data_IF_348512361170
#
_entry.id   IF_348512361170
#
_cell.length_a   1.000
_cell.length_b   1.000
_cell.length_c   1.000
_cell.angle_alpha   90.00
_cell.angle_beta   90.00
_cell.angle_gamma   90.00
#
_symmetry.space_group_name_H-M   'P 1'
#
loop_
_entity.id
_entity.type
_entity.pdbx_description
1 polymer ?
#
# COMPACT_ATOMS: atom_id res chain seq x y z
N UNK A 1 12.30 -24.03 -1.37
CA UNK A 1 12.64 -22.56 -2.04
C UNK A 1 12.04 -21.63 -1.50
N UNK A 2 12.69 -20.42 -0.73
CA UNK A 2 12.32 -19.49 -0.11
C UNK A 2 11.41 -18.50 -0.99
N UNK A 3 10.10 -18.17 -0.99
CA UNK A 3 9.74 -17.38 -1.62
C UNK A 3 9.71 -15.94 -1.51
N UNK A 4 10.35 -15.02 -1.84
CA UNK A 4 11.34 -14.21 -1.82
C UNK A 4 10.22 -13.07 -2.06
N UNK A 5 9.12 -12.71 -1.10
CA UNK A 5 8.21 -11.72 -1.06
C UNK A 5 8.53 -10.41 -1.40
N UNK A 6 9.31 -10.13 -2.51
CA UNK A 6 9.90 -8.62 -2.42
C UNK A 6 8.75 -7.73 -2.41
N UNK A 7 8.08 -7.09 -1.53
CA UNK A 7 7.41 -6.06 -0.99
C UNK A 7 8.01 -5.03 -1.93
N UNK A 8 7.79 -4.25 -2.90
CA UNK A 8 8.44 -2.77 -3.41
C UNK A 8 7.40 -1.88 -3.26
N UNK A 9 8.19 -1.21 -2.08
CA UNK A 9 7.41 0.22 -1.84
C UNK A 9 7.03 0.96 -3.16
N UNK A 10 6.36 1.71 -3.49
CA UNK A 10 6.32 2.68 -4.56
C UNK A 10 6.44 4.44 -3.46
N UNK A 11 6.91 5.10 -4.19
CA UNK A 11 6.62 6.31 -3.39
C UNK A 11 6.32 7.19 -4.40
N UNK A 12 4.93 7.87 -4.58
CA UNK A 12 4.39 8.86 -5.54
C UNK A 12 5.39 10.28 -5.73
N UNK A 13 5.86 11.12 -6.16
CA UNK A 13 6.52 12.32 -6.49
C UNK A 13 5.12 13.38 -7.10
N UNK A 14 5.60 14.73 -7.36
CA UNK A 14 4.37 15.46 -7.89
C UNK A 14 4.55 15.12 -9.69
N UNK A 15 5.51 14.68 -10.34
CA UNK A 15 5.59 14.52 -11.27
C UNK A 15 4.65 12.95 -11.65
N UNK A 16 3.88 11.85 -10.81
CA UNK A 16 3.22 11.02 -11.01
C UNK A 16 2.19 10.98 -11.42
N UNK A 17 1.63 12.15 -11.96
CA UNK A 17 0.27 13.10 -11.59
C UNK A 17 -1.23 11.60 -12.03
N UNK A 18 -0.71 11.18 -13.22
CA UNK A 18 -1.56 10.05 -13.77
C UNK A 18 -1.90 9.15 -12.76
N UNK A 19 -0.67 8.28 -12.18
CA UNK A 19 -0.84 7.85 -11.19
C UNK A 19 -1.40 8.26 -9.50
N UNK A 20 -1.06 9.23 -9.29
CA UNK A 20 -2.14 9.91 -8.47
C UNK A 20 -3.29 10.29 -8.72
N UNK A 21 -4.20 10.35 -9.82
CA UNK A 21 -5.61 10.47 -10.36
C UNK A 21 -5.92 9.19 -10.20
N UNK A 22 -5.22 8.12 -10.79
CA UNK A 22 -5.88 6.85 -10.44
C UNK A 22 -6.05 6.57 -8.94
N UNK A 23 -4.84 6.90 -8.19
CA UNK A 23 -5.72 6.40 -6.68
C UNK A 23 -6.50 7.28 -5.85
N UNK A 24 -6.97 8.21 -6.40
CA UNK A 24 -7.97 9.15 -6.05
C UNK A 24 -9.24 8.76 -6.79
N UNK A 25 -9.14 8.14 -7.92
CA UNK A 25 -10.17 7.09 -8.39
C UNK A 25 -10.46 5.79 -7.38
N UNK A 26 -9.51 5.20 -7.72
CA UNK A 26 -9.68 4.37 -6.74
C UNK A 26 -10.20 4.40 -5.14
N UNK A 27 -9.46 5.38 -4.61
CA UNK A 27 -10.11 5.98 -3.01
C UNK A 27 -11.70 6.68 -3.18
N UNK A 28 -12.03 6.67 -4.15
CA UNK A 28 -13.45 7.55 -4.17
C UNK A 28 -14.55 6.29 -4.57
N UNK A 29 -14.07 5.32 -5.42
CA UNK A 29 -14.74 4.17 -5.89
C UNK A 29 -14.58 3.05 -5.25
N UNK A 30 -14.11 2.81 -3.78
CA UNK A 30 -13.50 1.80 -2.91
C UNK A 30 -12.33 0.73 -4.05
N UNK A 31 -13.30 0.18 -4.88
CA UNK A 31 -12.82 -0.98 -5.81
C UNK A 31 -13.37 -0.35 -7.41
N UNK A 32 -12.35 -0.33 -8.00
CA UNK A 32 -12.20 -0.77 -9.66
C UNK A 32 -11.70 -1.72 -10.54
N UNK A 33 -12.21 -2.34 -11.59
CA UNK A 33 -11.79 -3.05 -11.99
C UNK A 33 -10.92 -2.59 -13.32
N UNK A 34 -10.07 -2.65 -13.53
CA UNK A 34 -9.10 -2.18 -14.85
C UNK A 34 -8.89 -3.01 -15.87
N UNK A 35 -9.30 -3.09 -17.05
CA UNK A 35 -9.20 -4.02 -18.20
C UNK A 35 -7.64 -3.22 -18.62
N UNK A 36 -6.31 -4.68 -19.34
CA UNK A 36 -5.51 -3.94 -20.16
C UNK A 36 -5.75 -5.17 -21.41
N UNK A 37 -6.21 -4.92 -22.35
CA UNK A 37 -6.47 -6.03 -23.68
C UNK A 37 -7.23 -6.98 -22.63
N UNK A 38 -6.75 -8.23 -22.64
CA UNK A 38 -7.62 -9.11 -22.53
C UNK A 38 -7.34 -9.49 -20.92
N UNK A 39 -6.45 -9.14 -20.42
CA UNK A 39 -6.22 -8.77 -18.68
C UNK A 39 -7.18 -7.88 -17.80
N UNK A 40 -8.10 -8.26 -16.52
CA UNK A 40 -8.41 -7.33 -16.05
C UNK A 40 -8.26 -7.77 -14.26
N UNK A 41 -7.95 -6.60 -13.88
CA UNK A 41 -7.27 -6.41 -12.49
C UNK A 41 -8.29 -5.82 -11.68
N UNK A 42 -8.41 -6.17 -10.37
CA UNK A 42 -9.15 -5.48 -9.46
C UNK A 42 -8.24 -4.69 -8.45
N UNK A 43 -8.51 -3.96 -8.65
CA UNK A 43 -7.96 -2.63 -7.89
C UNK A 43 -8.84 -2.25 -6.34
N UNK A 44 -8.20 -2.53 -5.56
CA UNK A 44 -8.30 -2.28 -4.37
C UNK A 44 -8.05 -1.25 -3.15
N UNK A 45 -9.00 -0.48 -2.54
CA UNK A 45 -7.68 0.46 -1.61
C UNK A 45 -8.12 -0.31 -0.69
N UNK A 46 -7.15 -1.14 0.12
CA UNK A 46 -6.68 -1.62 1.64
C UNK A 46 -6.13 -0.86 2.55
N UNK A 47 -6.65 0.03 3.75
CA UNK A 47 -5.70 0.91 4.28
C UNK A 47 -5.05 -0.15 5.22
N UNK A 48 -3.29 0.21 4.84
CA UNK A 48 -2.45 -0.82 5.79
C UNK A 48 -2.86 -0.86 7.13
N UNK A 49 -3.25 -1.77 7.37
CA UNK A 49 -3.40 -1.44 9.26
C UNK A 49 -1.93 -1.84 9.67
N UNK A 50 -1.40 -0.85 10.60
CA UNK A 50 -0.57 -1.24 11.31
C UNK A 50 -1.25 -2.09 12.24
N UNK A 51 -0.24 -2.82 12.58
CA UNK A 51 -0.15 -4.04 12.93
C UNK A 51 -0.65 -3.65 14.55
N UNK A 52 -1.73 -4.06 15.48
CA UNK A 52 -1.93 -3.79 16.73
C UNK A 52 -0.16 -3.47 17.60
N UNK A 53 0.77 -4.63 17.31
CA UNK A 53 2.16 -5.00 17.71
C UNK A 53 2.72 -3.36 17.57
N UNK A 54 3.00 -3.28 16.68
CA UNK A 54 3.62 -1.75 15.90
C UNK A 54 2.64 -0.87 16.52
N UNK A 55 1.45 -0.45 16.61
CA UNK A 55 0.91 0.58 17.61
C UNK A 55 1.31 0.71 18.89
N UNK A 56 1.37 -0.43 19.29
CA UNK A 56 1.94 -0.62 20.92
C UNK A 56 3.48 -0.41 21.03
N UNK A 57 3.98 -0.46 19.84
CA UNK A 57 5.61 -0.18 20.12
C UNK A 57 5.68 1.71 20.41
N UNK A 58 4.65 2.16 19.03
CA UNK A 58 4.96 3.35 19.14
C UNK A 58 4.16 3.80 19.64
N UNK A 59 3.07 3.50 20.77
CA UNK A 59 1.93 4.44 22.18
C UNK A 59 3.49 4.32 23.04
N UNK A 60 4.09 3.29 23.09
CA UNK A 60 5.13 2.61 24.23
C UNK A 60 6.40 3.86 24.50
N UNK A 61 6.85 4.49 23.25
CA UNK A 61 7.76 5.26 23.59
C UNK A 61 9.19 5.20 24.04
N UNK A 62 9.61 3.96 24.26
CA UNK A 62 10.82 3.68 24.76
C UNK A 62 11.61 2.84 23.53
N UNK A 63 13.10 2.70 23.43
CA UNK A 63 13.92 2.48 22.98
C UNK A 63 13.74 1.19 22.18
N UNK A 64 13.74 0.91 21.04
CA UNK A 64 13.99 -0.15 20.36
C UNK A 64 15.61 -0.80 20.59
N UNK A 65 15.70 -1.24 21.55
CA UNK A 65 16.81 -2.37 21.76
C UNK A 65 17.13 -3.13 20.53
N UNK A 66 18.34 -2.71 19.70
CA UNK A 66 18.76 -3.93 19.15
C UNK A 66 19.92 -4.49 20.23
N UNK A 67 19.06 -5.73 20.06
CA UNK A 67 20.03 -6.60 21.12
C UNK A 67 19.30 -7.97 21.63
#
# INVERSE_FOLDING_TARGET
MAEINSTKVLVLTDKDKELKRFFEMVRTARKVIVQNGDDHFVVELRPQQISDKARKILKGGGPVTDE
#
